data_IF_985082456476
#
_entry.id   IF_985082456476
#
_cell.length_a   1.000
_cell.length_b   1.000
_cell.length_c   1.000
_cell.angle_alpha   90.00
_cell.angle_beta   90.00
_cell.angle_gamma   90.00
#
_symmetry.space_group_name_H-M   'P 1'
#
loop_
_entity.id
_entity.type
_entity.pdbx_description
1 polymer ?
#
# COMPACT_ATOMS: atom_id res chain seq x y z
N UNK A 1 0.84 2.91 -14.18
CA UNK A 1 0.51 1.22 -13.48
C UNK A 1 1.65 0.24 -13.12
N UNK A 2 3.11 0.77 -13.89
CA UNK A 2 3.98 -0.41 -13.56
C UNK A 2 5.48 0.20 -12.49
N UNK A 3 5.96 -0.45 -12.39
CA UNK A 3 7.19 0.03 -11.73
C UNK A 3 8.63 -0.76 -11.88
N UNK A 4 9.89 -0.04 -12.05
CA UNK A 4 10.84 -0.83 -12.42
C UNK A 4 11.39 -1.68 -10.68
N UNK A 5 10.84 -2.66 -10.16
CA UNK A 5 11.39 -3.27 -9.20
C UNK A 5 11.63 -4.60 -9.11
N UNK A 6 12.63 -5.05 -8.18
CA UNK A 6 13.59 -5.95 -8.35
C UNK A 6 12.02 -7.13 -7.50
N UNK A 7 11.46 -7.22 -7.30
CA UNK A 7 10.11 -7.85 -6.51
C UNK A 7 8.34 -7.18 -6.83
N UNK A 8 7.68 -7.80 -7.23
CA UNK A 8 6.62 -7.63 -7.75
C UNK A 8 5.81 -8.53 -8.65
N UNK A 9 4.45 -8.40 -9.03
CA UNK A 9 4.06 -9.36 -10.11
C UNK A 9 4.12 -8.58 -11.18
N UNK A 10 5.27 -9.53 -12.64
CA UNK A 10 5.15 -8.77 -13.42
C UNK A 10 3.94 -8.16 -14.30
N UNK A 11 4.36 -7.35 -15.10
CA UNK A 11 3.06 -6.84 -16.01
C UNK A 11 3.06 -8.26 -17.37
N UNK A 12 1.75 -8.33 -17.26
CA UNK A 12 1.52 -9.99 -18.17
C UNK A 12 1.26 -9.45 -19.70
N UNK A 13 1.98 -8.37 -19.92
CA UNK A 13 2.47 -7.96 -21.44
C UNK A 13 3.78 -8.64 -22.29
N UNK A 14 4.17 -9.05 -23.55
CA UNK A 14 4.70 -9.51 -24.16
C UNK A 14 4.66 -8.76 -25.11
N UNK A 15 5.98 -8.20 -25.80
CA UNK A 15 6.45 -7.57 -27.05
C UNK A 15 6.39 -8.93 -27.90
N UNK A 16 5.78 -8.72 -29.33
CA UNK A 16 5.87 -9.36 -30.28
C UNK A 16 7.16 -9.02 -31.47
N UNK A 17 8.88 -9.64 -31.30
CA UNK A 17 9.19 -9.43 -31.97
C UNK A 17 9.50 -10.06 -33.34
N UNK A 18 8.85 -9.02 -34.39
CA UNK A 18 8.63 -10.40 -35.83
C UNK A 18 10.14 -10.59 -36.52
N UNK A 19 10.14 -11.34 -37.31
CA UNK A 19 11.18 -11.19 -37.86
C UNK A 19 10.99 -10.01 -39.51
N UNK A 20 11.84 -9.09 -39.76
CA UNK A 20 11.49 -8.37 -40.90
C UNK A 20 10.57 -7.35 -40.88
N UNK A 21 10.33 -7.35 -39.59
CA UNK A 21 9.21 -6.07 -39.31
C UNK A 21 10.39 -4.77 -38.65
N UNK A 22 10.06 -3.61 -39.08
CA UNK A 22 10.39 -2.70 -38.32
C UNK A 22 9.47 -2.02 -37.19
N UNK A 23 9.63 -2.15 -35.77
CA UNK A 23 8.60 -2.44 -34.73
C UNK A 23 9.46 -1.35 -33.66
N UNK A 24 8.57 0.01 -33.42
CA UNK A 24 8.84 0.39 -31.87
C UNK A 24 7.91 0.00 -30.84
N UNK A 25 8.60 -0.77 -29.75
CA UNK A 25 8.35 -1.25 -28.60
C UNK A 25 7.22 -0.20 -27.77
N UNK A 26 7.64 1.49 -28.35
CA UNK A 26 6.90 2.33 -27.36
C UNK A 26 5.25 1.62 -28.13
N UNK A 27 5.00 1.04 -29.25
CA UNK A 27 3.82 1.81 -29.63
C UNK A 27 2.78 0.31 -29.27
N UNK A 28 2.27 0.60 -28.62
CA UNK A 28 1.21 -0.52 -28.24
C UNK A 28 0.21 -1.91 -28.71
N UNK A 29 0.57 -1.18 -30.43
CA UNK A 29 -0.04 -2.55 -31.25
C UNK A 29 0.94 -3.67 -31.25
N UNK A 30 2.24 -3.30 -30.80
CA UNK A 30 3.45 -4.86 -31.20
C UNK A 30 3.27 -5.56 -29.77
N UNK A 31 2.07 -5.26 -28.61
CA UNK A 31 2.32 -5.68 -27.66
C UNK A 31 0.66 -7.12 -27.74
N UNK A 32 1.13 -7.92 -26.77
CA UNK A 32 0.02 -9.24 -26.82
C UNK A 32 0.25 -9.18 -25.14
N UNK A 33 -0.92 -9.23 -24.63
CA UNK A 33 -1.65 -9.53 -22.89
C UNK A 33 -1.96 -11.31 -22.84
N UNK A 34 -1.31 -11.48 -21.75
CA UNK A 34 -1.64 -12.95 -21.52
C UNK A 34 -1.00 -13.49 -20.05
N UNK A 35 -2.05 -13.89 -19.61
CA UNK A 35 -2.02 -14.82 -18.17
C UNK A 35 -0.62 -16.06 -17.67
N UNK A 36 -0.55 -16.67 -19.25
CA UNK A 36 0.79 -17.04 -19.29
C UNK A 36 1.35 -17.34 -20.44
N UNK A 37 2.67 -17.48 -20.59
CA UNK A 37 2.94 -17.32 -22.11
C UNK A 37 2.31 -18.03 -22.93
N UNK A 38 2.01 -19.15 -23.03
CA UNK A 38 1.07 -20.09 -24.02
C UNK A 38 0.14 -18.99 -24.46
N UNK A 39 -0.84 -18.72 -23.31
CA UNK A 39 -1.76 -17.59 -24.47
C UNK A 39 -1.15 -16.74 -24.92
N UNK A 40 0.01 -15.77 -24.11
CA UNK A 40 0.36 -14.55 -25.19
C UNK A 40 1.24 -15.65 -26.52
N UNK A 41 1.57 -16.55 -26.50
CA UNK A 41 1.85 -17.52 -27.96
C UNK A 41 1.09 -16.98 -29.14
N UNK A 42 -0.08 -18.14 -28.45
CA UNK A 42 -1.60 -18.03 -29.20
C UNK A 42 -1.73 -16.58 -29.81
N UNK A 43 -1.97 -15.73 -28.62
CA UNK A 43 -2.23 -14.14 -29.35
C UNK A 43 -1.42 -13.68 -30.54
N UNK A 44 -0.10 -14.26 -30.43
CA UNK A 44 0.89 -13.40 -31.32
C UNK A 44 1.25 -14.24 -31.94
N UNK A 45 0.67 -15.16 -32.36
CA UNK A 45 0.71 -16.06 -33.61
C UNK A 45 -0.34 -15.47 -34.51
N UNK A 46 -1.77 -15.52 -33.44
CA UNK A 46 -2.31 -14.85 -34.74
C UNK A 46 -2.16 -13.35 -35.03
N UNK A 47 -1.26 -12.49 -34.51
CA UNK A 47 -0.93 -11.01 -34.79
C UNK A 47 0.06 -11.20 -36.06
N UNK A 48 1.07 -12.59 -35.79
CA UNK A 48 2.04 -12.42 -36.85
C UNK A 48 2.01 -13.12 -38.02
N UNK A 49 0.79 -13.69 -37.92
CA UNK A 49 0.20 -14.14 -39.59
C UNK A 49 0.97 -14.80 -40.00
N UNK A 50 1.70 -15.87 -39.81
CA UNK A 50 2.69 -16.48 -40.16
C UNK A 50 3.81 -16.36 -40.24
N UNK A 51 4.28 -15.20 -39.45
CA UNK A 51 5.77 -14.52 -39.64
C UNK A 51 6.26 -15.25 -38.29
N UNK A 52 8.07 -15.52 -38.73
CA UNK A 52 8.60 -15.77 -37.29
C UNK A 52 8.52 -14.64 -36.61
N UNK A 53 8.05 -15.26 -35.02
CA UNK A 53 8.58 -14.19 -33.78
C UNK A 53 9.18 -14.88 -32.50
N UNK A 54 9.90 -13.27 -31.91
CA UNK A 54 9.97 -13.77 -30.59
C UNK A 54 9.27 -13.22 -29.33
N UNK A 55 9.02 -13.57 -28.38
CA UNK A 55 8.04 -12.69 -27.53
C UNK A 55 9.07 -12.28 -26.15
N UNK A 56 8.74 -11.19 -26.15
CA UNK A 56 9.75 -10.89 -24.33
C UNK A 56 8.77 -9.95 -23.99
N UNK A 57 8.86 -10.79 -22.73
CA UNK A 57 7.94 -9.99 -21.37
C UNK A 57 8.30 -9.21 -20.76
N UNK A 58 7.19 -7.97 -20.56
CA UNK A 58 7.80 -6.77 -19.65
C UNK A 58 8.31 -7.03 -18.43
N UNK A 59 9.65 -6.51 -18.46
CA UNK A 59 10.10 -6.60 -17.37
C UNK A 59 9.76 -5.46 -15.87
N UNK A 60 8.55 -4.97 -16.37
CA UNK A 60 8.32 -4.01 -15.23
C UNK A 60 7.20 -5.17 -14.52
N UNK A 61 7.11 -4.28 -12.92
CA UNK A 61 6.06 -4.73 -11.96
C UNK A 61 4.70 -4.32 -11.87
N UNK A 62 3.78 -4.97 -11.89
CA UNK A 62 2.37 -3.66 -11.41
C UNK A 62 2.81 -2.94 -9.91
N UNK A 63 2.24 -1.71 -10.11
CA UNK A 63 2.26 -0.72 -8.95
C UNK A 63 0.99 -1.39 -7.79
N UNK A 64 1.69 -1.28 -6.60
CA UNK A 64 0.81 -1.61 -5.33
C UNK A 64 -0.35 -0.85 -5.62
N UNK A 65 -0.54 0.24 -6.17
CA UNK A 65 -1.67 1.57 -6.57
C UNK A 65 -2.56 0.65 -6.88
N UNK A 66 -2.17 0.17 -8.38
CA UNK A 66 -2.73 -0.91 -9.58
C UNK A 66 -3.36 -1.52 -8.69
N UNK A 67 -2.76 -2.68 -7.97
CA UNK A 67 -3.60 -3.69 -7.40
C UNK A 67 -4.19 -3.48 -6.12
N UNK A 68 -3.79 -2.37 -5.10
CA UNK A 68 -4.80 -2.25 -4.24
C UNK A 68 -5.82 -1.41 -4.28
N UNK A 69 -6.07 -0.76 -5.99
CA UNK A 69 -7.34 -0.12 -6.69
C UNK A 69 -8.22 -1.46 -7.17
N UNK A 70 -7.90 -2.94 -7.44
CA UNK A 70 -8.87 -3.34 -7.37
C UNK A 70 -9.36 -4.05 -6.29
N UNK A 71 -8.93 -4.01 -5.25
CA UNK A 71 -9.02 -4.55 -4.05
C UNK A 71 -10.92 -4.93 -3.77
N UNK A 72 -11.35 -3.83 -3.82
CA UNK A 72 -13.13 -4.14 -3.54
C UNK A 72 -13.81 -5.30 -3.81
N UNK A 73 -13.48 -5.35 -5.47
CA UNK A 73 -13.71 -6.61 -6.28
C UNK A 73 -13.10 -7.81 -6.32
N UNK A 74 -11.85 -7.88 -6.59
CA UNK A 74 -10.80 -8.96 -6.73
C UNK A 74 -11.00 -9.85 -5.88
N UNK A 75 -10.97 -9.24 -4.50
CA UNK A 75 -11.54 -10.24 -3.35
C UNK A 75 -12.87 -11.08 -3.12
N UNK A 76 -13.53 -10.24 -3.82
CA UNK A 76 -14.96 -10.98 -3.92
C UNK A 76 -15.25 -12.11 -5.20
N UNK A 77 -14.03 -12.15 -5.78
CA UNK A 77 -14.05 -13.03 -7.00
C UNK A 77 -14.20 -12.43 -8.35
N UNK A 78 -14.56 -11.12 -8.49
CA UNK A 78 -14.13 -10.74 -9.87
C UNK A 78 -12.98 -11.55 -10.40
N UNK A 79 -12.66 -11.55 -11.95
CA UNK A 79 -13.88 -11.19 -12.93
C UNK A 79 -14.61 -12.52 -13.41
N UNK A 80 -15.05 -13.44 -12.05
CA UNK A 80 -16.38 -14.32 -12.28
C UNK A 80 -17.40 -13.79 -12.00
N UNK A 81 -18.06 -13.49 -13.32
CA UNK A 81 -19.61 -12.98 -13.26
C UNK A 81 -21.05 -13.37 -12.29
N UNK A 82 -20.42 -14.92 -11.92
CA UNK A 82 -21.45 -15.77 -10.83
C UNK A 82 -20.70 -15.68 -9.85
N UNK A 83 -19.88 -15.10 -9.14
CA UNK A 83 -18.99 -15.74 -8.01
C UNK A 83 -20.03 -14.56 -6.90
N UNK A 84 -20.43 -15.43 -5.73
CA UNK A 84 -21.83 -15.48 -4.65
C UNK A 84 -21.24 -14.35 -3.69
N UNK A 85 -19.88 -13.89 -3.48
CA UNK A 85 -19.88 -12.63 -2.91
C UNK A 85 -19.57 -11.86 -3.62
N UNK A 86 -19.29 -11.67 -4.49
CA UNK A 86 -19.41 -10.45 -5.82
C UNK A 86 -20.57 -9.88 -5.66
N UNK A 87 -22.01 -10.89 -5.89
CA UNK A 87 -23.40 -10.64 -5.74
C UNK A 87 -23.82 -10.32 -4.51
N UNK A 88 -23.16 -10.48 -3.13
CA UNK A 88 -24.05 -10.46 -2.07
C UNK A 88 -22.81 -9.04 -1.62
N UNK A 89 -21.96 -9.04 -1.29
CA UNK A 89 -20.96 -7.84 -0.69
C UNK A 89 -20.51 -6.60 -1.74
N UNK A 90 -20.92 -6.70 -3.10
CA UNK A 90 -20.55 -5.40 -3.89
C UNK A 90 -21.45 -4.54 -4.12
N UNK A 91 -21.69 -3.71 -4.24
CA UNK A 91 -21.11 -2.79 -3.63
C UNK A 91 -20.97 -2.77 -1.98
N UNK A 92 -19.62 -2.30 -1.29
CA UNK A 92 -19.72 -2.56 -0.06
C UNK A 92 -20.14 -0.96 0.85
N UNK A 93 -20.86 -1.20 1.85
CA UNK A 93 -21.82 -0.21 2.38
C UNK A 93 -20.52 0.79 2.93
N UNK A 94 -19.34 0.96 3.46
CA UNK A 94 -18.85 1.88 3.49
C UNK A 94 -17.30 1.28 3.39
N UNK A 95 -16.18 2.33 3.07
CA UNK A 95 -15.12 2.85 3.29
C UNK A 95 -14.21 3.09 4.59
N UNK A 96 -13.45 2.73 5.64
CA UNK A 96 -12.72 3.17 6.14
C UNK A 96 -11.27 3.34 5.83
N UNK A 97 -10.70 4.72 6.40
CA UNK A 97 -9.33 4.87 5.53
C UNK A 97 -8.73 6.75 6.18
N UNK A 98 -7.50 6.35 5.88
CA UNK A 98 -7.40 8.02 6.69
C UNK A 98 -7.69 8.14 5.58
N UNK A 99 -7.45 10.11 5.69
CA UNK A 99 -7.84 11.24 4.81
C UNK A 99 -6.68 11.24 3.82
N UNK A 100 -5.28 11.05 4.50
CA UNK A 100 -4.10 11.17 3.35
C UNK A 100 -4.03 10.51 2.35
N UNK A 101 -4.69 9.56 2.53
CA UNK A 101 -4.97 8.40 1.16
C UNK A 101 -6.29 8.49 0.04
N UNK A 102 -6.97 9.49 0.32
CA UNK A 102 -7.80 9.51 -0.60
C UNK A 102 -7.71 9.81 -2.02
N UNK A 103 -6.94 10.47 -2.40
CA UNK A 103 -6.26 10.43 -4.06
C UNK A 103 -5.84 9.09 -4.38
N UNK A 104 -5.00 8.80 -3.52
CA UNK A 104 -3.91 7.55 -3.90
C UNK A 104 -4.71 6.50 -3.67
N UNK A 105 -5.43 6.09 -3.05
CA UNK A 105 -6.30 4.58 -2.75
C UNK A 105 -8.12 5.12 -2.86
N UNK A 106 -8.81 5.58 -2.55
CA UNK A 106 -10.17 6.05 -2.70
C UNK A 106 -10.39 6.08 -4.24
N UNK A 107 -9.63 7.34 -4.98
CA UNK A 107 -10.22 7.62 -6.23
C UNK A 107 -9.61 6.78 -7.43
N UNK A 108 -8.26 5.86 -6.97
CA UNK A 108 -8.23 4.85 -7.87
C UNK A 108 -9.49 3.59 -8.16
N UNK A 109 -9.76 3.16 -6.53
CA UNK A 109 -10.93 2.12 -6.41
C UNK A 109 -12.13 2.71 -6.94
N UNK A 110 -12.37 3.97 -7.13
CA UNK A 110 -13.57 4.14 -7.39
C UNK A 110 -13.67 4.22 -9.35
N UNK A 111 -11.98 4.72 -9.81
CA UNK A 111 -12.13 4.48 -11.37
C UNK A 111 -12.24 3.01 -11.67
N UNK A 112 -11.37 2.22 -10.96
CA UNK A 112 -10.92 1.26 -11.47
C UNK A 112 -12.37 0.47 -11.10
N UNK A 113 -13.19 0.29 -9.91
CA UNK A 113 -14.70 -0.11 -10.15
C UNK A 113 -15.39 0.16 -10.78
N UNK A 114 -16.09 1.19 -11.36
CA UNK A 114 -16.28 2.02 -12.27
C UNK A 114 -16.04 1.22 -14.03
N UNK A 115 -14.92 1.30 -14.26
CA UNK A 115 -14.00 1.31 -15.48
C UNK A 115 -14.68 -0.48 -15.21
N UNK A 116 -14.43 -1.31 -14.73
CA UNK A 116 -14.38 -2.68 -14.69
C UNK A 116 -15.70 -3.91 -14.25
N UNK A 117 -16.35 -2.89 -13.01
CA UNK A 117 -17.66 -3.38 -12.69
C UNK A 117 -19.09 -2.40 -13.00
N UNK A 118 -18.90 -1.38 -13.29
CA UNK A 118 -20.28 -0.36 -14.28
C UNK A 118 -20.71 -0.03 -12.77
N UNK A 119 -19.90 0.14 -11.67
CA UNK A 119 -20.95 0.12 -10.50
C UNK A 119 -20.06 0.89 -9.19
N UNK A 120 -20.03 1.91 -8.67
CA UNK A 120 -19.58 2.35 -7.19
C UNK A 120 -18.78 1.01 -6.38
N UNK A 121 -17.67 1.19 -5.87
CA UNK A 121 -17.20 0.01 -4.93
C UNK A 121 -17.54 0.21 -3.71
N UNK A 122 -17.96 1.28 -3.30
CA UNK A 122 -18.90 1.51 -2.00
C UNK A 122 -19.70 3.00 -2.34
N UNK A 123 -20.58 2.74 -0.58
CA UNK A 123 -21.62 4.03 -0.92
C UNK A 123 -20.99 5.33 -0.04
N UNK A 124 -20.13 5.05 0.80
CA UNK A 124 -19.77 6.58 2.04
C UNK A 124 -18.28 5.83 2.06
N UNK A 125 -17.53 6.75 2.40
CA UNK A 125 -16.27 7.19 2.81
C UNK A 125 -15.87 7.68 4.28
N UNK A 126 -15.56 6.48 4.89
CA UNK A 126 -15.01 7.46 6.76
C UNK A 126 -13.30 7.62 6.53
N UNK A 127 -13.64 8.99 6.55
CA UNK A 127 -12.24 9.17 7.51
C UNK A 127 -11.51 9.29 8.37
N UNK A 128 -11.03 8.63 8.80
CA UNK A 128 -10.85 8.30 10.64
C UNK A 128 -9.94 9.30 11.14
N UNK A 129 -9.61 9.48 12.18
CA UNK A 129 -8.24 10.85 12.60
C UNK A 129 -6.97 9.57 12.49
N UNK A 130 -6.43 10.83 12.32
CA UNK A 130 -4.71 10.14 12.06
C UNK A 130 -3.71 10.17 13.54
N UNK A 131 -2.64 8.97 14.34
CA UNK A 131 -2.22 8.93 14.92
C UNK A 131 -0.91 9.99 14.91
N UNK A 132 -0.24 10.61 15.21
CA UNK A 132 0.27 11.54 15.55
C UNK A 132 1.48 11.73 16.32
N UNK A 133 3.01 12.05 16.49
CA UNK A 133 3.30 12.14 17.63
C UNK A 133 3.24 13.70 18.69
N UNK A 134 3.55 13.35 19.84
CA UNK A 134 3.24 14.51 20.67
C UNK A 134 3.28 15.49 19.85
N UNK A 135 4.07 16.55 19.37
CA UNK A 135 4.25 17.25 17.93
C UNK A 135 3.32 17.63 16.80
N UNK A 136 2.45 17.14 16.98
CA UNK A 136 1.49 16.63 15.72
C UNK A 136 2.50 16.39 14.46
N UNK A 137 3.18 16.05 14.41
CA UNK A 137 3.85 15.51 12.76
C UNK A 137 3.36 14.33 12.67
N UNK A 138 3.76 13.81 11.26
CA UNK A 138 3.87 12.80 11.01
C UNK A 138 4.49 11.70 11.33
N UNK A 139 4.37 9.89 12.30
CA UNK A 139 5.14 9.49 12.24
C UNK A 139 6.38 8.87 11.06
N UNK A 140 7.24 8.84 10.85
CA UNK A 140 7.60 7.81 10.24
C UNK A 140 8.88 7.44 10.96
N UNK A 141 9.67 6.52 10.23
CA UNK A 141 10.86 5.57 10.86
C UNK A 141 11.81 6.23 10.84
N UNK A 142 12.31 7.56 9.65
CA UNK A 142 13.39 7.93 9.51
C UNK A 142 13.65 9.76 10.04
N UNK A 143 12.42 9.79 11.32
CA UNK A 143 12.15 11.43 12.40
C UNK A 143 12.57 10.29 13.71
N UNK A 144 12.38 8.44 13.74
CA UNK A 144 12.21 8.00 14.95
C UNK A 144 11.54 8.22 15.86
N UNK A 145 10.09 8.79 15.51
CA UNK A 145 9.00 9.30 16.36
C UNK A 145 8.20 8.57 16.09
N UNK A 146 8.08 7.28 15.67
CA UNK A 146 7.21 5.54 15.32
C UNK A 146 7.50 5.25 17.03
N UNK A 147 6.02 5.28 17.47
CA UNK A 147 5.63 4.52 19.00
C UNK A 147 5.05 3.45 18.33
N UNK A 148 5.61 2.32 18.75
CA UNK A 148 5.33 0.59 18.91
C UNK A 148 4.81 0.77 19.79
N UNK A 149 3.24 0.07 19.77
CA UNK A 149 2.37 -0.12 20.55
C UNK A 149 2.56 -0.73 21.98
N UNK A 150 3.16 -1.49 21.34
CA UNK A 150 4.12 -2.99 22.68
C UNK A 150 4.95 -2.14 23.38
N UNK A 151 5.77 -1.08 22.91
CA UNK A 151 6.96 -0.02 23.08
C UNK A 151 6.17 0.76 24.65
N UNK A 152 4.95 1.11 24.51
CA UNK A 152 3.91 1.65 25.26
C UNK A 152 3.35 1.03 26.46
N UNK A 153 3.22 -0.51 26.05
CA UNK A 153 2.40 -1.60 26.87
C UNK A 153 3.87 -1.98 28.14
N UNK A 154 4.78 -2.45 27.34
CA UNK A 154 5.75 -3.23 28.50
C UNK A 154 6.97 -2.35 28.74
N UNK A 155 7.12 -1.38 28.18
CA UNK A 155 7.86 -0.14 28.20
C UNK A 155 9.24 -0.52 27.76
N UNK A 156 9.74 0.64 27.14
CA UNK A 156 11.59 0.05 26.43
C UNK A 156 12.67 1.16 26.48
N UNK A 157 13.58 1.23 27.20
CA UNK A 157 14.61 2.24 27.69
C UNK A 157 15.33 2.83 26.27
N UNK A 158 15.61 3.94 26.27
CA UNK A 158 16.35 4.57 25.19
C UNK A 158 17.05 4.31 24.94
N UNK A 159 17.98 3.25 25.39
CA UNK A 159 19.09 2.35 24.17
C UNK A 159 18.06 1.38 23.41
N UNK A 160 17.20 0.55 24.19
CA UNK A 160 16.09 -0.21 23.44
C UNK A 160 15.57 0.52 21.68
N UNK A 161 15.33 1.50 22.21
CA UNK A 161 14.51 2.42 20.93
C UNK A 161 15.77 2.82 19.94
N UNK A 162 17.41 3.21 19.97
CA UNK A 162 18.18 3.19 19.58
C UNK A 162 18.72 2.17 18.37
N UNK A 163 18.52 0.92 19.61
CA UNK A 163 18.77 -0.18 18.98
C UNK A 163 17.77 -1.02 18.01
N UNK A 164 16.30 -0.47 17.72
CA UNK A 164 15.45 -0.78 16.60
C UNK A 164 15.80 -0.28 15.25
N UNK A 165 16.39 1.47 16.03
CA UNK A 165 16.71 2.15 14.61
C UNK A 165 17.47 1.24 13.46
N UNK A 166 18.27 0.48 14.33
CA UNK A 166 19.76 -0.18 13.65
C UNK A 166 19.26 -1.71 12.98
N UNK A 167 18.07 -2.10 13.99
CA UNK A 167 17.48 -3.15 12.87
C UNK A 167 16.06 -2.87 11.70
N UNK A 168 16.00 -1.63 11.52
CA UNK A 168 15.36 -1.16 10.35
C UNK A 168 16.34 -0.79 8.88
N UNK A 169 15.67 -0.57 8.02
CA UNK A 169 16.59 -0.45 6.76
C UNK A 169 16.70 1.10 6.34
N UNK A 170 17.48 2.01 7.78
CA UNK A 170 17.69 3.52 7.51
C UNK A 170 19.17 3.24 7.37
N UNK A 171 19.29 4.26 6.58
CA UNK A 171 20.86 4.67 6.58
C UNK A 171 21.65 5.21 7.72
N UNK A 172 22.34 5.12 8.21
CA UNK A 172 23.44 5.85 8.91
C UNK A 172 22.90 7.51 9.35
N UNK A 173 22.65 8.33 8.37
CA UNK A 173 22.22 9.15 8.72
C UNK A 173 20.96 9.73 9.02
N UNK A 174 20.17 9.17 8.74
CA UNK A 174 19.12 8.36 9.15
C UNK A 174 18.83 8.06 10.78
N UNK A 175 19.56 7.14 11.11
CA UNK A 175 19.69 6.71 12.22
C UNK A 175 20.15 7.31 13.20
N UNK A 176 21.14 8.63 12.86
CA UNK A 176 21.75 9.52 13.63
C UNK A 176 20.87 10.81 14.13
N UNK A 177 20.02 10.89 12.98
CA UNK A 177 19.08 11.95 12.93
C UNK A 177 17.95 11.27 14.05
N UNK A 178 17.50 10.26 13.65
CA UNK A 178 15.89 9.32 14.25
C UNK A 178 16.49 9.30 15.67
N UNK A 179 17.83 9.55 16.00
CA UNK A 179 18.21 8.89 17.40
C UNK A 179 18.53 9.97 18.20
N UNK A 180 19.35 11.18 17.67
CA UNK A 180 18.44 12.41 17.98
C UNK A 180 17.03 13.24 18.69
N UNK A 181 16.39 12.33 17.46
CA UNK A 181 15.13 12.67 18.04
C UNK A 181 14.14 12.10 18.91
N UNK A 182 14.60 10.64 19.29
CA UNK A 182 14.20 9.84 20.13
C UNK A 182 15.14 10.30 21.70
N UNK A 183 16.23 10.87 21.47
CA UNK A 183 17.22 11.40 23.33
C UNK A 183 16.09 12.72 23.22
N UNK A 184 15.72 13.93 22.01
CA UNK A 184 15.09 14.71 22.44
C UNK A 184 13.57 14.50 23.21
N UNK A 185 12.87 13.53 22.81
CA UNK A 185 11.12 13.25 22.61
C UNK A 185 11.18 12.49 23.97
N UNK A 186 11.91 11.38 24.13
CA UNK A 186 12.02 10.39 25.12
C UNK A 186 13.45 10.22 26.03
N UNK A 187 13.62 10.97 26.66
CA UNK A 187 15.36 10.97 27.17
C UNK A 187 15.54 10.06 28.19
N UNK A 188 14.55 9.49 28.95
CA UNK A 188 14.51 8.48 29.91
C UNK A 188 13.51 7.07 28.99
N UNK A 189 13.66 7.24 27.74
CA UNK A 189 12.86 5.72 27.13
C UNK A 189 10.86 5.98 27.65
N UNK A 190 10.18 4.89 27.22
CA UNK A 190 9.06 5.17 27.27
C UNK A 190 8.82 3.67 28.66
N UNK A 191 8.04 4.69 29.61
CA UNK A 191 7.60 3.73 30.95
C UNK A 191 6.74 2.43 30.34
N UNK A 192 6.75 1.37 31.24
CA UNK A 192 5.50 0.77 31.01
C UNK A 192 3.75 1.09 31.71
N UNK A 193 3.11 1.11 30.35
CA UNK A 193 1.60 1.61 30.89
C UNK A 193 0.72 0.13 31.18
N UNK A 194 0.94 -0.37 30.49
CA UNK A 194 0.09 -1.22 29.92
C UNK A 194 -1.35 -1.72 28.76
N UNK A 195 -1.58 -2.65 28.75
CA UNK A 195 -3.00 -2.84 27.46
C UNK A 195 -3.46 -1.79 27.62
N UNK A 196 -4.24 -1.71 28.88
CA UNK A 196 -5.68 -1.03 29.21
C UNK A 196 -5.88 0.33 29.12
N UNK A 197 -4.39 1.42 29.61
CA UNK A 197 -4.27 2.14 29.56
C UNK A 197 -4.13 2.87 28.64
N UNK A 198 -3.06 2.21 27.52
CA UNK A 198 -3.24 2.50 26.02
C UNK A 198 -4.53 2.58 25.17
N UNK A 199 -5.07 1.40 25.33
CA UNK A 199 -6.39 1.21 24.80
C UNK A 199 -7.41 2.60 25.24
N UNK A 200 -7.71 2.75 26.92
CA UNK A 200 -8.15 3.99 27.32
C UNK A 200 -7.92 4.62 26.57
N UNK A 201 -6.72 5.61 26.80
CA UNK A 201 -6.29 6.68 26.19
C UNK A 201 -6.75 6.83 24.78
N UNK A 202 -6.31 5.92 23.54
CA UNK A 202 -6.38 5.82 22.55
C UNK A 202 -8.08 6.09 22.02
N UNK A 203 -9.43 5.53 22.94
CA UNK A 203 -10.30 5.73 23.07
C UNK A 203 -11.28 6.77 23.52
N UNK A 204 -9.95 7.42 24.49
CA UNK A 204 -10.98 9.07 24.94
C UNK A 204 -10.74 9.63 24.40
N UNK A 205 -9.77 9.59 24.11
CA UNK A 205 -8.97 10.72 22.12
C UNK A 205 -9.22 11.21 20.88
N UNK A 206 -10.17 9.79 20.80
CA UNK A 206 -11.13 9.25 19.23
C UNK A 206 -11.58 10.53 19.49
N UNK A 207 -11.88 11.10 17.93
CA UNK A 207 -12.99 12.22 17.48
C UNK A 207 -12.97 12.10 15.85
N UNK A 208 -13.94 12.10 15.71
CA UNK A 208 -14.25 12.21 13.92
C UNK A 208 -13.44 13.98 13.70
N UNK A 209 -12.71 13.37 12.55
CA UNK A 209 -11.95 14.45 11.83
C UNK A 209 -10.81 15.31 12.76
N UNK A 210 -10.11 14.76 13.34
CA UNK A 210 -9.24 15.64 14.50
C UNK A 210 -7.86 14.28 14.59
N UNK A 211 -6.95 14.82 14.12
CA UNK A 211 -5.48 14.40 14.09
C UNK A 211 -5.69 13.49 15.98
N UNK A 212 -4.79 12.57 16.74
CA UNK A 212 -4.83 12.50 17.41
C UNK A 212 -3.41 12.43 18.00
N UNK A 213 -3.36 13.12 18.69
CA UNK A 213 -1.56 13.43 18.91
C UNK A 213 -0.83 12.77 20.43
N UNK A 214 -0.73 11.36 20.09
CA UNK A 214 0.00 10.57 21.64
C UNK A 214 0.96 10.85 22.07
N UNK A 215 0.87 11.33 22.99
CA UNK A 215 2.12 11.66 24.50
C UNK A 215 2.46 10.36 25.20
N UNK A 216 2.88 9.86 25.68
CA UNK A 216 3.12 8.83 26.36
C UNK A 216 2.68 9.33 27.61
N UNK A 217 2.48 10.52 28.43
CA UNK A 217 2.42 10.85 29.57
C UNK A 217 0.87 11.11 29.49
N UNK A 218 -0.24 10.94 28.81
CA UNK A 218 -1.29 10.80 28.43
C UNK A 218 -1.61 9.32 28.92
N UNK A 219 -1.13 8.19 28.30
CA UNK A 219 -1.29 7.18 28.96
C UNK A 219 -0.69 6.78 29.97
N UNK A 220 0.07 7.27 30.79
CA UNK A 220 0.82 7.14 32.26
C UNK A 220 -0.29 7.33 33.21
N UNK A 221 -1.40 8.18 32.72
CA UNK A 221 -1.75 9.14 33.72
C UNK A 221 -3.17 9.50 33.69
#
# INVERSE_FOLDING_TARGET
VSRQLWWGHRVPAYFVDMEGVEQDPADGQWWVVGRTQAQAEERATEMAQGRAFTLKQDEDVLDTWFSSGLWPFSTLGWPQKDAKDMQHYYPTSMLETGWDILFFWVARMIMLGVHHTGQLPFKEVFCHAMVRDAHGRKMSKSLGNVIDPIDVIEGISLEGLHQRLREGNLDEKEINKAAQGQKKDYPRGIPQCGTDALRFTLAAMESQGRDIKLDERRVEG
#
